data_IF_116973299100
#
_entry.id   IF_116973299100
#
_cell.length_a   1.000
_cell.length_b   1.000
_cell.length_c   1.000
_cell.angle_alpha   90.00
_cell.angle_beta   90.00
_cell.angle_gamma   90.00
#
_symmetry.space_group_name_H-M   'P 1'
#
loop_
_entity.id
_entity.type
_entity.pdbx_description
1 polymer ?
#
# COMPACT_ATOMS: atom_id res chain seq x y z
N UNK A 1 37.16 14.53 -17.90
CA UNK A 1 37.58 13.67 -18.91
C UNK A 1 37.95 12.16 -18.03
N UNK A 2 38.42 12.42 -16.75
CA UNK A 2 38.86 10.74 -16.21
C UNK A 2 37.97 9.83 -15.78
N UNK A 3 36.50 10.78 -15.46
CA UNK A 3 35.47 9.97 -14.82
C UNK A 3 35.09 8.89 -16.04
N UNK A 4 35.13 8.96 -17.46
CA UNK A 4 34.29 8.63 -17.99
C UNK A 4 35.59 7.36 -18.67
N UNK A 5 36.64 7.52 -18.70
CA UNK A 5 37.90 6.45 -19.16
C UNK A 5 37.80 5.50 -17.62
N UNK A 6 37.50 6.07 -16.49
CA UNK A 6 37.05 4.88 -15.38
C UNK A 6 35.96 3.53 -15.40
N UNK A 7 34.72 4.21 -16.51
CA UNK A 7 33.40 3.62 -16.46
C UNK A 7 33.93 2.77 -17.84
N UNK A 8 34.58 3.30 -18.44
CA UNK A 8 35.07 2.03 -19.71
C UNK A 8 35.82 0.87 -19.00
N UNK A 9 36.95 1.05 -18.21
CA UNK A 9 37.44 0.35 -17.51
C UNK A 9 36.71 -0.74 -16.99
N UNK A 10 35.15 -0.11 -16.02
CA UNK A 10 34.78 -1.18 -15.32
C UNK A 10 33.66 -1.86 -16.02
N UNK A 11 32.97 -1.52 -17.10
CA UNK A 11 32.32 -1.86 -17.89
C UNK A 11 33.14 -3.23 -18.84
N UNK A 12 34.50 -2.56 -19.31
CA UNK A 12 35.20 -4.01 -19.69
C UNK A 12 35.58 -5.02 -18.82
N UNK A 13 36.28 -4.87 -17.38
CA UNK A 13 36.21 -5.55 -16.32
C UNK A 13 34.65 -6.40 -16.10
N UNK A 14 33.59 -5.79 -16.11
CA UNK A 14 32.18 -6.34 -16.15
C UNK A 14 31.71 -7.29 -17.03
N UNK A 15 32.08 -7.29 -18.36
CA UNK A 15 31.58 -8.01 -19.62
C UNK A 15 32.77 -9.10 -19.71
N UNK A 16 34.34 -8.95 -19.32
CA UNK A 16 35.12 -9.77 -19.36
C UNK A 16 34.74 -11.46 -18.18
N UNK A 17 34.33 -10.73 -17.22
CA UNK A 17 34.13 -11.49 -15.97
C UNK A 17 32.63 -12.34 -16.26
N UNK A 18 31.49 -12.06 -17.37
CA UNK A 18 30.61 -12.69 -17.38
C UNK A 18 30.55 -13.73 -18.22
N UNK A 19 30.19 -14.77 -18.38
CA UNK A 19 29.35 -15.72 -18.82
C UNK A 19 28.26 -14.64 -20.18
N UNK A 20 27.86 -14.26 -20.86
CA UNK A 20 26.84 -13.87 -22.03
C UNK A 20 26.49 -14.99 -22.55
N UNK A 21 25.34 -15.42 -22.01
CA UNK A 21 24.49 -16.39 -22.52
C UNK A 21 23.44 -15.78 -23.39
N UNK A 22 23.69 -16.50 -25.12
CA UNK A 22 22.94 -15.75 -25.45
C UNK A 22 21.37 -16.57 -25.64
N UNK A 23 21.63 -17.18 -24.76
CA UNK A 23 19.90 -17.65 -24.74
C UNK A 23 19.30 -17.31 -23.03
N UNK A 24 18.17 -16.63 -23.14
CA UNK A 24 17.39 -16.19 -21.82
C UNK A 24 16.84 -17.26 -21.50
N UNK A 25 17.53 -17.84 -20.29
CA UNK A 25 16.92 -18.72 -19.42
C UNK A 25 15.23 -18.47 -18.99
N UNK A 26 14.70 -19.48 -19.59
CA UNK A 26 13.18 -19.80 -19.37
C UNK A 26 12.55 -19.23 -17.99
N UNK A 27 13.59 -19.16 -16.44
CA UNK A 27 13.24 -18.99 -15.60
C UNK A 27 13.53 -17.23 -15.18
N UNK A 28 14.27 -16.60 -15.98
CA UNK A 28 14.83 -15.02 -16.06
C UNK A 28 13.20 -14.68 -16.46
N UNK A 29 12.34 -15.21 -17.90
CA UNK A 29 11.53 -14.71 -18.58
C UNK A 29 10.38 -15.03 -17.40
N UNK A 30 10.10 -16.05 -16.90
CA UNK A 30 9.55 -16.14 -15.54
C UNK A 30 9.23 -15.41 -14.35
N UNK A 31 10.87 -15.42 -13.83
CA UNK A 31 10.67 -13.83 -13.27
C UNK A 31 10.26 -12.80 -13.15
N UNK A 32 10.87 -12.11 -14.67
CA UNK A 32 9.60 -11.11 -15.18
C UNK A 32 8.35 -11.20 -15.25
N UNK A 33 7.56 -12.19 -15.88
CA UNK A 33 6.15 -12.50 -15.81
C UNK A 33 5.28 -12.28 -14.53
N UNK A 34 6.28 -12.97 -13.41
CA UNK A 34 5.45 -12.74 -12.06
C UNK A 34 5.42 -11.69 -11.28
N UNK A 35 6.72 -10.88 -11.93
CA UNK A 35 7.20 -9.59 -11.35
C UNK A 35 6.26 -8.26 -11.88
N UNK A 36 5.36 -8.63 -13.44
CA UNK A 36 4.81 -8.20 -13.98
C UNK A 36 3.43 -8.63 -12.69
N UNK A 37 2.77 -9.78 -13.40
CA UNK A 37 1.79 -10.12 -12.43
C UNK A 37 1.74 -9.13 -11.41
N UNK A 38 2.47 -9.23 -10.26
CA UNK A 38 2.51 -8.75 -8.92
C UNK A 38 1.95 -7.36 -9.15
N UNK A 39 2.78 -6.51 -9.76
CA UNK A 39 2.65 -4.96 -10.26
C UNK A 39 0.60 -4.73 -10.77
N UNK A 40 0.26 -5.78 -11.26
CA UNK A 40 -0.99 -5.80 -12.42
C UNK A 40 -2.11 -5.79 -11.09
N UNK A 41 -1.80 -6.83 -9.91
CA UNK A 41 -2.31 -6.83 -8.66
C UNK A 41 -2.84 -5.50 -8.04
N UNK A 42 -1.41 -5.11 -7.69
CA UNK A 42 -1.46 -3.75 -6.76
C UNK A 42 -2.63 -3.06 -7.15
N UNK A 43 -2.41 -2.47 -8.71
CA UNK A 43 -3.15 -2.07 -9.56
C UNK A 43 -4.29 -2.26 -9.52
N UNK A 44 -5.09 -3.32 -9.45
CA UNK A 44 -6.59 -3.79 -9.45
C UNK A 44 -7.23 -3.60 -7.90
N UNK A 45 -6.25 -3.85 -6.91
CA UNK A 45 -6.68 -3.59 -5.87
C UNK A 45 -7.19 -2.22 -5.47
N UNK A 46 -6.61 -1.27 -5.90
CA UNK A 46 -6.98 0.40 -6.19
C UNK A 46 -7.97 0.41 -6.99
N UNK A 47 -7.65 -0.72 -7.99
CA UNK A 47 -9.40 0.21 -8.87
C UNK A 47 -10.14 -0.12 -7.99
N UNK A 48 -10.55 -1.20 -7.32
CA UNK A 48 -11.33 -2.01 -6.89
C UNK A 48 -11.86 -0.89 -5.46
N UNK A 49 -10.93 -0.18 -4.84
CA UNK A 49 -11.71 0.47 -3.55
C UNK A 49 -11.74 1.51 -4.38
N UNK A 50 -11.30 2.54 -5.63
CA UNK A 50 -11.88 3.58 -5.31
C UNK A 50 -13.35 2.84 -6.81
N UNK A 51 -13.62 2.29 -7.02
CA UNK A 51 -14.76 1.64 -7.55
C UNK A 51 -16.24 1.54 -6.51
N UNK A 52 -15.49 0.86 -5.55
CA UNK A 52 -16.48 0.95 -4.70
C UNK A 52 -16.50 2.76 -3.67
N UNK A 53 -16.01 3.24 -3.72
CA UNK A 53 -16.01 4.95 -3.41
C UNK A 53 -16.77 5.36 -4.14
N UNK A 54 -16.73 5.20 -5.73
CA UNK A 54 -17.40 6.04 -6.77
C UNK A 54 -18.85 5.59 -6.33
N UNK A 55 -19.08 4.10 -6.57
CA UNK A 55 -20.27 3.80 -5.95
C UNK A 55 -21.09 4.27 -5.10
N UNK A 56 -20.54 4.90 -3.87
CA UNK A 56 -21.03 5.46 -3.02
C UNK A 56 -21.16 6.78 -2.92
N UNK A 57 -20.67 7.42 -4.61
CA UNK A 57 -20.86 9.05 -4.58
C UNK A 57 -19.35 9.67 -4.55
N UNK A 58 -18.37 9.10 -4.34
CA UNK A 58 -17.11 9.66 -4.21
C UNK A 58 -16.50 9.78 -5.37
N UNK A 59 -15.91 11.47 -5.89
CA UNK A 59 -15.73 11.72 -6.94
C UNK A 59 -13.91 11.80 -6.94
N UNK A 60 -13.43 10.84 -8.08
CA UNK A 60 -11.91 10.72 -8.04
C UNK A 60 -11.43 12.03 -8.67
N UNK A 61 -10.78 12.48 -8.73
CA UNK A 61 -9.58 13.71 -8.49
C UNK A 61 -8.18 13.44 -8.76
N UNK A 62 -7.33 14.30 -10.06
CA UNK A 62 -5.81 14.48 -9.80
C UNK A 62 -5.14 15.76 -9.99
N UNK A 63 -5.86 16.98 -8.45
CA UNK A 63 -5.32 18.14 -8.64
C UNK A 63 -5.42 18.21 -6.90
N UNK A 64 -4.68 18.99 -6.21
CA UNK A 64 -5.34 19.20 -5.24
C UNK A 64 -6.49 20.59 -4.57
N UNK A 65 -6.13 21.53 -5.69
CA UNK A 65 -7.41 22.46 -5.06
C UNK A 65 -9.05 21.42 -5.81
N UNK A 66 -9.16 20.64 -6.58
CA UNK A 66 -10.29 19.63 -6.31
C UNK A 66 -10.80 19.19 -4.77
N UNK A 67 -9.57 18.20 -4.56
CA UNK A 67 -9.71 17.18 -3.68
C UNK A 67 -10.11 18.16 -2.34
N UNK A 68 -9.13 19.63 -2.43
CA UNK A 68 -9.58 20.32 -0.83
C UNK A 68 -10.98 21.23 -1.00
N UNK A 69 -11.62 21.28 -2.09
CA UNK A 69 -12.88 22.08 -2.37
C UNK A 69 -14.13 20.89 -2.25
N UNK A 70 -13.64 20.02 -2.16
CA UNK A 70 -15.02 18.36 -2.03
C UNK A 70 -15.19 17.61 -1.31
N UNK A 71 -16.00 17.45 -0.66
CA UNK A 71 -16.72 16.72 0.54
C UNK A 71 -15.99 15.11 0.74
N UNK A 72 -16.62 14.71 -0.88
CA UNK A 72 -16.49 13.26 -0.63
C UNK A 72 -15.47 12.84 -2.17
N UNK A 73 -14.45 12.70 -1.69
CA UNK A 73 -13.59 12.16 -2.97
C UNK A 73 -12.17 11.38 -2.92
N UNK A 74 -11.69 10.20 -3.69
CA UNK A 74 -10.64 10.09 -3.45
C UNK A 74 -9.41 10.71 -4.77
N UNK A 75 -8.24 10.33 -4.18
CA UNK A 75 -7.27 10.34 -5.02
C UNK A 75 -6.25 9.44 -5.22
N UNK A 76 -5.46 8.87 -5.99
CA UNK A 76 -4.14 8.28 -5.78
C UNK A 76 -2.96 9.14 -5.52
N UNK A 77 -1.97 7.93 -4.89
CA UNK A 77 -0.86 8.54 -4.89
C UNK A 77 0.26 8.63 -6.24
N UNK A 78 0.87 9.72 -6.15
CA UNK A 78 1.32 10.10 -7.90
C UNK A 78 2.49 11.05 -7.91
N UNK A 79 2.98 11.27 -8.52
CA UNK A 79 3.33 12.56 -8.90
C UNK A 79 3.16 14.15 -7.98
N UNK A 80 1.73 14.20 -8.53
CA UNK A 80 0.85 15.56 -7.57
C UNK A 80 0.64 15.46 -6.37
N UNK A 81 0.29 14.17 -5.61
CA UNK A 81 -0.04 13.50 -4.62
C UNK A 81 1.33 12.62 -3.93
N UNK A 82 2.42 13.02 -4.18
CA UNK A 82 3.58 12.99 -3.45
C UNK A 82 3.78 12.53 -2.04
N UNK A 83 4.58 11.85 -1.59
CA UNK A 83 4.83 11.87 -0.15
C UNK A 83 4.84 13.37 0.56
N UNK A 84 5.77 14.26 0.03
CA UNK A 84 6.47 15.62 0.49
C UNK A 84 4.67 16.49 0.81
N UNK A 85 4.05 16.60 -0.96
CA UNK A 85 3.06 17.48 -1.05
C UNK A 85 1.82 17.04 0.20
N UNK A 86 1.98 15.70 0.45
CA UNK A 86 0.62 15.00 1.06
C UNK A 86 1.20 15.65 2.41
N UNK A 87 2.12 15.67 3.30
CA UNK A 87 2.70 16.01 4.40
C UNK A 87 2.45 17.33 4.77
N UNK A 88 3.00 18.18 3.46
CA UNK A 88 2.46 19.80 3.80
C UNK A 88 1.11 20.67 3.49
N UNK A 89 0.10 19.41 2.35
CA UNK A 89 -1.30 19.74 2.43
C UNK A 89 -2.03 19.72 3.56
N UNK A 90 -1.52 18.10 3.84
CA UNK A 90 -2.58 17.65 5.19
C UNK A 90 -1.77 18.03 6.68
N UNK A 91 -0.66 18.12 6.47
CA UNK A 91 -0.29 18.36 7.70
C UNK A 91 0.24 17.44 8.54
N UNK A 92 0.65 16.17 7.78
CA UNK A 92 0.76 14.47 8.24
C UNK A 92 2.38 14.56 8.46
N UNK A 93 2.68 13.59 9.11
CA UNK A 93 4.26 13.11 9.35
C UNK A 93 4.11 11.63 8.14
N UNK A 94 3.49 11.00 8.53
CA UNK A 94 3.64 9.55 7.60
C UNK A 94 4.96 8.79 8.17
N UNK A 95 5.56 8.64 9.42
CA UNK A 95 6.49 8.12 9.62
C UNK A 95 6.58 6.55 9.43
N UNK A 96 6.92 5.49 8.18
CA UNK A 96 7.10 4.77 7.82
C UNK A 96 8.71 4.20 8.35
N UNK A 97 8.98 2.70 8.92
CA UNK A 97 10.44 2.46 8.62
C UNK A 97 11.52 2.63 7.59
N UNK A 98 10.36 2.79 6.22
CA UNK A 98 10.86 2.68 5.01
C UNK A 98 10.80 4.00 4.53
N UNK A 99 12.29 4.52 4.48
CA UNK A 99 11.72 6.26 3.42
C UNK A 99 11.20 6.13 2.88
N UNK A 100 10.74 7.36 2.66
CA UNK A 100 9.47 7.22 0.82
C UNK A 100 8.51 6.50 0.42
N UNK A 101 8.29 5.60 1.45
CA UNK A 101 6.84 4.73 1.31
C UNK A 101 5.83 5.75 0.92
N UNK A 102 4.84 5.39 0.01
CA UNK A 102 3.82 6.45 -0.29
C UNK A 102 2.54 5.00 -0.19
N UNK A 103 1.42 5.67 0.25
CA UNK A 103 0.59 4.41 0.22
C UNK A 103 -0.26 4.39 -1.05
N UNK A 104 -1.34 3.88 -1.20
CA UNK A 104 -2.45 4.00 -2.50
C UNK A 104 -3.31 4.90 -2.44
N UNK A 105 -4.24 5.03 -1.59
CA UNK A 105 -5.18 6.08 -1.80
C UNK A 105 -5.43 7.14 -0.17
N UNK A 106 -5.64 8.41 -0.98
CA UNK A 106 -6.07 9.37 0.14
C UNK A 106 -7.52 9.51 -0.01
N UNK A 107 -8.53 9.04 0.99
CA UNK A 107 -10.54 9.68 1.11
C UNK A 107 -10.29 10.18 1.37
N UNK A 108 -11.23 11.41 1.45
CA UNK A 108 -11.62 12.55 2.19
C UNK A 108 -13.66 12.27 1.71
N UNK A 109 -13.72 12.27 3.36
CA UNK A 109 -15.36 12.39 3.48
C UNK A 109 -15.69 13.52 4.91
N UNK A 110 -16.31 14.99 4.01
CA UNK A 110 -16.35 15.55 4.67
C UNK A 110 -15.13 16.37 5.51
N UNK A 111 -15.14 16.57 6.87
CA UNK A 111 -14.07 16.92 7.34
C UNK A 111 -13.00 15.75 7.83
N UNK A 112 -13.42 14.74 7.28
CA UNK A 112 -12.19 13.22 8.05
C UNK A 112 -11.80 12.99 6.87
N UNK A 113 -9.77 12.52 6.76
CA UNK A 113 -9.44 11.92 5.65
C UNK A 113 -8.44 10.95 6.27
N UNK A 114 -8.93 9.92 5.10
CA UNK A 114 -8.21 8.59 5.33
C UNK A 114 -6.80 8.20 4.80
N UNK A 115 -5.73 7.87 4.93
CA UNK A 115 -4.90 7.22 4.42
C UNK A 115 -4.79 6.03 4.27
N UNK A 116 -4.89 5.59 3.11
CA UNK A 116 -5.26 3.75 2.73
C UNK A 116 -4.38 3.25 1.98
N UNK A 117 -3.39 2.22 2.60
CA UNK A 117 -2.41 1.09 2.03
C UNK A 117 -3.72 0.04 1.63
N UNK A 118 -3.43 -1.18 0.84
CA UNK A 118 -4.08 -2.30 0.19
C UNK A 118 -2.89 -3.43 -0.41
N UNK A 119 -3.05 -4.35 0.11
CA UNK A 119 -2.95 -6.19 0.02
C UNK A 119 -4.50 -6.37 -0.49
N UNK A 120 -4.29 -7.38 -1.60
CA UNK A 120 -4.72 -8.54 -1.71
C UNK A 120 -3.50 -9.93 -2.01
N UNK A 121 -4.56 -10.86 -1.00
CA UNK A 121 -3.27 -12.06 -0.49
C UNK A 121 -4.51 -12.86 -0.39
N UNK A 122 -4.32 -14.06 -1.51
CA UNK A 122 -4.95 -15.29 -1.77
C UNK A 122 -4.56 -16.75 -1.28
N UNK A 123 -2.88 -16.50 -0.70
CA UNK A 123 -2.46 -17.86 -0.62
C UNK A 123 -1.46 -17.11 0.64
N UNK A 124 -0.67 -18.34 1.64
CA UNK A 124 0.15 -17.58 2.49
C UNK A 124 1.68 -18.02 2.02
N UNK A 125 2.79 -17.32 2.47
CA UNK A 125 3.97 -17.49 2.00
C UNK A 125 4.52 -16.42 2.34
N UNK A 126 6.38 -16.49 2.12
CA UNK A 126 7.29 -15.30 2.63
C UNK A 126 7.06 -13.90 2.25
N UNK A 127 6.30 -13.74 1.32
CA UNK A 127 6.46 -12.27 0.64
C UNK A 127 5.32 -11.70 0.90
N UNK A 128 4.26 -12.48 1.73
CA UNK A 128 3.05 -11.92 2.10
C UNK A 128 3.15 -11.58 2.81
N UNK A 129 4.07 -12.04 4.35
CA UNK A 129 4.75 -12.58 5.16
C UNK A 129 4.36 -10.57 5.77
N UNK A 130 5.58 -9.91 4.96
CA UNK A 130 6.25 -8.84 4.61
C UNK A 130 4.58 -7.67 4.18
N UNK A 131 3.99 -8.07 3.55
CA UNK A 131 2.54 -7.45 2.74
C UNK A 131 2.27 -7.41 4.38
N UNK A 132 1.85 -7.98 5.13
CA UNK A 132 1.00 -8.12 6.28
C UNK A 132 1.50 -7.22 7.28
N UNK A 133 3.23 -7.27 7.73
CA UNK A 133 3.98 -6.43 8.63
C UNK A 133 3.83 -5.33 8.19
N UNK A 134 3.57 -4.79 6.83
CA UNK A 134 3.58 -3.20 6.34
C UNK A 134 2.23 -3.17 6.26
N UNK A 135 1.23 -3.91 5.97
CA UNK A 135 -0.32 -3.28 7.12
C UNK A 135 -0.19 -2.98 8.32
N UNK A 136 0.26 -3.85 9.14
CA UNK A 136 0.40 -3.48 10.56
C UNK A 136 1.35 -2.66 10.93
N UNK A 137 2.41 -2.06 10.34
CA UNK A 137 3.30 -0.81 10.45
C UNK A 137 1.91 0.71 10.42
N UNK A 138 1.28 0.40 8.92
CA UNK A 138 0.16 1.27 8.85
C UNK A 138 -0.26 2.02 10.10
N UNK A 139 -1.19 0.49 10.44
CA UNK A 139 -2.45 1.01 12.01
C UNK A 139 -1.28 1.30 13.12
N UNK A 140 -0.15 1.53 13.23
CA UNK A 140 0.67 2.43 14.09
C UNK A 140 0.86 3.91 14.18
N UNK A 141 0.47 3.93 12.78
CA UNK A 141 0.39 5.68 12.63
C UNK A 141 -0.34 6.38 13.34
N UNK A 142 -0.24 7.33 13.65
CA UNK A 142 -0.93 8.62 14.48
C UNK A 142 -0.45 10.04 13.68
N UNK A 143 -1.92 10.46 13.83
CA UNK A 143 -1.38 12.08 13.59
C UNK A 143 -2.34 13.13 14.04
N UNK A 144 -2.14 14.37 14.45
CA UNK A 144 -2.78 15.31 15.75
C UNK A 144 -3.48 15.83 14.66
N UNK A 145 -3.82 15.80 13.90
CA UNK A 145 -4.89 16.30 12.72
C UNK A 145 -5.93 15.66 12.48
N UNK A 146 -6.06 14.64 13.18
CA UNK A 146 -7.23 14.16 13.30
C UNK A 146 -7.48 12.94 11.76
N UNK A 147 -6.04 12.71 10.95
CA UNK A 147 -6.35 11.90 9.99
C UNK A 147 -6.08 10.58 10.22
N UNK A 148 -6.40 9.76 9.87
CA UNK A 148 -6.56 7.98 10.13
C UNK A 148 -6.52 7.44 9.20
N UNK A 149 -5.62 6.45 9.32
CA UNK A 149 -5.08 5.39 8.37
C UNK A 149 -5.79 3.94 8.07
N UNK A 150 -6.20 3.21 7.15
CA UNK A 150 -6.67 2.38 6.58
C UNK A 150 -5.94 0.96 6.24
N UNK A 151 -5.78 0.20 7.06
CA UNK A 151 -5.09 -1.23 6.45
C UNK A 151 -6.03 -1.55 6.04
N UNK A 152 -5.89 -1.92 4.53
CA UNK A 152 -6.93 -2.44 4.08
C UNK A 152 -6.30 -3.78 3.60
N UNK A 153 -6.70 -5.39 3.61
CA UNK A 153 -6.58 -6.35 3.33
C UNK A 153 -8.00 -7.30 2.58
N UNK A 154 -7.61 -7.54 1.33
CA UNK A 154 -8.51 -8.26 0.45
C UNK A 154 -7.92 -9.96 -0.01
N UNK A 155 -9.19 -10.85 -0.06
CA UNK A 155 -8.56 -11.88 -0.45
C UNK A 155 -8.88 -12.99 0.73
N UNK A 156 -8.59 -14.49 0.38
CA UNK A 156 -8.59 -15.53 1.49
C UNK A 156 -7.98 -15.59 2.80
N UNK A 157 -6.99 -14.90 2.89
CA UNK A 157 -5.98 -14.58 4.00
C UNK A 157 -6.30 -13.58 4.90
N UNK A 158 -7.28 -12.36 4.66
CA UNK A 158 -8.06 -11.66 5.15
C UNK A 158 -9.02 -12.81 6.34
N UNK A 159 -9.84 -13.36 5.56
CA UNK A 159 -10.89 -14.32 6.25
C UNK A 159 -10.01 -14.96 6.88
N UNK A 160 -9.04 -15.91 7.16
CA UNK A 160 -8.09 -16.07 8.55
C UNK A 160 -7.63 -15.38 9.80
N UNK A 161 -7.39 -14.51 8.70
CA UNK A 161 -6.63 -13.46 10.47
C UNK A 161 -8.06 -13.13 10.52
N UNK A 162 -9.15 -12.92 10.51
CA UNK A 162 -10.68 -12.31 11.00
C UNK A 162 -11.25 -13.36 11.84
N UNK A 163 -10.93 -14.75 11.28
CA UNK A 163 -11.66 -15.73 11.78
C UNK A 163 -11.04 -16.03 13.19
N UNK A 164 -11.71 -16.44 14.18
CA UNK A 164 -10.67 -17.52 15.68
C UNK A 164 -10.20 -18.45 15.48
N UNK A 165 -10.48 -19.34 14.10
CA UNK A 165 -9.93 -20.93 13.91
C UNK A 165 -8.74 -20.78 12.98
N UNK A 166 -7.94 -19.70 13.07
CA UNK A 166 -6.64 -19.78 12.61
C UNK A 166 -5.87 -20.39 13.65
N UNK A 167 -5.07 -21.25 13.20
CA UNK A 167 -3.98 -22.18 13.91
C UNK A 167 -2.39 -21.92 12.97
N UNK A 168 -1.80 -21.27 14.38
CA UNK A 168 -0.49 -21.13 14.11
C UNK A 168 0.11 -19.72 14.55
N UNK A 169 1.38 -20.26 15.56
CA UNK A 169 1.62 -18.73 16.46
C UNK A 169 1.94 -17.72 15.76
N UNK A 170 2.28 -17.70 14.26
CA UNK A 170 2.65 -16.46 13.80
C UNK A 170 1.40 -15.76 13.49
N UNK A 171 -0.44 -16.48 12.91
CA UNK A 171 -0.96 -15.51 13.07
C UNK A 171 -1.87 -15.14 14.14
N UNK A 172 -1.59 -16.16 15.53
CA UNK A 172 -1.34 -15.67 16.88
C UNK A 172 -1.06 -14.13 17.18
N UNK A 173 0.29 -14.50 16.84
CA UNK A 173 1.06 -13.02 16.97
C UNK A 173 0.63 -11.66 16.23
N UNK A 174 0.49 -12.32 14.77
CA UNK A 174 -0.58 -10.84 13.58
C UNK A 174 -1.68 -10.04 14.45
N UNK A 175 -2.65 -10.90 14.74
CA UNK A 175 -3.44 -10.57 15.90
C UNK A 175 -3.49 -10.09 16.90
N UNK A 176 -2.61 -10.59 17.54
CA UNK A 176 -2.30 -9.93 18.80
C UNK A 176 -1.55 -8.20 18.58
N UNK A 177 -0.67 -7.96 17.13
CA UNK A 177 -0.07 -6.38 16.82
C UNK A 177 -1.52 -5.98 16.53
N UNK A 178 -2.11 -6.25 15.66
CA UNK A 178 -3.40 -5.97 14.77
C UNK A 178 -4.24 -5.00 16.35
N UNK A 179 -4.63 -5.77 17.33
CA UNK A 179 -5.38 -5.63 18.19
C UNK A 179 -4.87 -4.49 18.90
N UNK A 180 -3.63 -4.73 19.29
CA UNK A 180 -2.73 -3.99 20.26
C UNK A 180 -2.93 -2.61 19.54
N UNK A 181 -2.94 -2.47 18.13
CA UNK A 181 -2.19 -1.41 17.30
C UNK A 181 -3.51 -0.47 17.50
N UNK A 182 -4.66 -1.06 16.90
CA UNK A 182 -6.36 -0.61 16.67
C UNK A 182 -6.60 -0.37 17.79
N UNK A 183 -6.07 -1.02 19.39
CA UNK A 183 -6.58 -0.46 20.88
C UNK A 183 -6.05 1.04 21.16
N UNK A 184 -5.09 1.07 20.64
CA UNK A 184 -3.71 2.31 20.81
C UNK A 184 -3.98 3.16 19.28
N UNK A 185 -4.45 3.29 19.05
CA UNK A 185 -4.92 4.48 17.83
C UNK A 185 -6.65 4.11 17.24
N UNK A 186 -7.31 4.48 18.30
CA UNK A 186 -8.91 3.90 17.92
C UNK A 186 -9.59 4.43 16.38
N UNK A 187 -8.79 5.57 15.96
CA UNK A 187 -9.11 6.49 15.04
C UNK A 187 -8.59 5.34 13.27
N UNK A 188 -8.09 4.23 13.71
CA UNK A 188 -7.59 3.35 12.44
C UNK A 188 -8.30 2.14 12.49
N UNK A 189 -8.39 2.13 10.82
CA UNK A 189 -9.01 0.74 10.66
C UNK A 189 -7.84 -0.26 10.11
N UNK A 190 -8.21 -1.68 10.55
CA UNK A 190 -8.36 -2.73 9.78
C UNK A 190 -9.42 -3.27 9.11
N UNK A 191 -9.33 -3.49 7.55
CA UNK A 191 -10.88 -3.28 7.18
C UNK A 191 -10.83 -4.95 5.72
N UNK A 192 -11.51 -5.30 5.52
CA UNK A 192 -11.31 -6.55 4.49
C UNK A 192 -12.22 -5.74 3.33
N UNK A 193 -13.12 -6.09 1.91
CA UNK A 193 -13.53 -5.50 1.00
C UNK A 193 -15.06 -4.96 2.01
N UNK A 194 -15.75 -6.08 2.77
CA UNK A 194 -17.18 -5.73 3.49
C UNK A 194 -16.92 -4.70 4.68
N UNK A 195 -16.05 -5.07 5.20
CA UNK A 195 -15.48 -3.96 6.25
C UNK A 195 -15.11 -2.53 6.09
N UNK A 196 -14.66 -2.23 4.81
CA UNK A 196 -14.46 -1.19 3.83
C UNK A 196 -15.56 -0.11 3.35
N UNK A 197 -16.32 -1.30 2.48
CA UNK A 197 -17.59 -1.02 2.08
C UNK A 197 -18.62 -0.28 3.19
N UNK A 198 -18.79 -1.10 4.64
CA UNK A 198 -19.25 -0.34 5.91
C UNK A 198 -19.05 1.00 6.56
N UNK A 199 -17.45 0.57 6.66
CA UNK A 199 -16.70 2.03 7.23
C UNK A 199 -16.90 3.25 5.96
N UNK A 200 -16.72 3.08 4.62
CA UNK A 200 -17.43 4.30 3.79
C UNK A 200 -18.83 4.58 3.93
N UNK A 201 -19.94 3.79 4.01
CA UNK A 201 -21.58 4.29 4.42
C UNK A 201 -21.24 4.84 5.36
N UNK A 202 -20.83 4.42 6.94
CA UNK A 202 -21.00 5.32 8.00
C UNK A 202 -20.27 6.27 7.61
N UNK A 203 -19.46 7.01 6.80
CA UNK A 203 -18.87 7.90 7.08
C UNK A 203 -19.41 9.10 5.98
N UNK A 204 -20.34 8.46 5.39
CA UNK A 204 -21.36 9.23 4.28
C UNK A 204 -22.42 10.13 4.98
#
# INVERSE_FOLDING_TARGET
MEKFKNNKKITKRYFAKRTLNEMTPEEWVQAILDTNSSRKKGKCGENKLVHILKKQGFKEFFNWDDFLKTDYCVVKFSKKFNLKNVRENLGVKIKTKKQNKTLDLIIKAKDKILLCEAKHLNTSGGGQDKQISELIEILRLTEKNGVSYISFLDGKYSNILLSDNGYGDKIITQRKEINKFLNNSPNNYWVNTAGFESLIFDLK
#
